data_IF_420787653630
#
_entry.id   IF_420787653630
#
_cell.length_a   1.000
_cell.length_b   1.000
_cell.length_c   1.000
_cell.angle_alpha   90.00
_cell.angle_beta   90.00
_cell.angle_gamma   90.00
#
_symmetry.space_group_name_H-M   'P 1'
#
loop_
_entity.id
_entity.type
_entity.pdbx_description
1 polymer ?
#
# COMPACT_ATOMS: atom_id res chain seq x y z
N UNK A 1 71.13 5.45 5.24
CA UNK A 1 70.07 5.40 5.55
C UNK A 1 69.71 3.83 4.48
N UNK A 2 69.77 2.28 5.19
CA UNK A 2 69.84 1.11 4.66
C UNK A 2 68.77 0.72 3.75
N UNK A 3 69.05 0.22 2.66
CA UNK A 3 68.07 -0.02 1.43
C UNK A 3 67.28 -1.42 1.88
N UNK A 4 67.72 -2.08 3.00
CA UNK A 4 66.37 -2.73 3.83
C UNK A 4 65.36 -1.68 4.50
N UNK A 5 65.71 -0.56 5.13
CA UNK A 5 64.53 -0.51 5.85
C UNK A 5 63.64 0.21 4.94
N UNK A 6 64.18 1.23 3.62
CA UNK A 6 63.16 1.81 2.31
C UNK A 6 62.71 0.96 2.07
N UNK A 7 62.64 -0.90 1.95
CA UNK A 7 61.89 -1.60 1.06
C UNK A 7 60.82 -2.34 2.28
N UNK A 8 61.37 -2.28 4.10
CA UNK A 8 60.49 -2.10 4.79
C UNK A 8 59.10 -1.11 5.33
N UNK A 9 59.87 -0.22 5.09
CA UNK A 9 58.58 1.18 4.93
C UNK A 9 57.83 1.15 3.66
N UNK A 10 58.00 0.54 2.59
CA UNK A 10 57.44 0.36 1.54
C UNK A 10 56.24 -0.42 1.31
N UNK A 11 56.38 -1.70 2.21
CA UNK A 11 55.91 -2.93 2.22
C UNK A 11 54.80 -2.54 3.60
N UNK A 12 55.44 -2.20 4.54
CA UNK A 12 54.71 -1.37 5.48
C UNK A 12 53.25 -0.12 4.98
N UNK A 13 53.70 0.49 4.07
CA UNK A 13 52.67 1.61 3.52
C UNK A 13 51.63 0.76 2.41
N UNK A 14 52.19 -0.31 2.21
CA UNK A 14 51.15 -0.86 1.13
C UNK A 14 50.30 -1.89 1.74
N UNK A 15 50.82 -2.55 3.03
CA UNK A 15 50.06 -3.11 4.15
C UNK A 15 49.33 -2.67 4.83
N UNK A 16 48.70 -1.06 4.70
CA UNK A 16 47.90 -0.10 5.30
C UNK A 16 46.47 -0.30 5.56
N UNK A 17 45.86 -0.84 6.42
CA UNK A 17 45.04 -1.58 6.66
C UNK A 17 43.96 -0.67 5.61
N UNK A 18 43.30 -1.01 5.18
CA UNK A 18 42.10 -0.47 4.50
C UNK A 18 40.67 -0.98 4.73
N UNK A 19 40.55 -0.72 5.90
CA UNK A 19 39.49 -0.01 6.75
C UNK A 19 38.12 -0.53 5.86
N UNK A 20 38.00 -1.36 5.32
CA UNK A 20 36.72 -1.30 4.16
C UNK A 20 35.63 -0.91 5.06
N UNK A 21 34.99 0.24 5.42
CA UNK A 21 33.66 -0.07 6.15
C UNK A 21 32.65 -0.49 5.18
N UNK A 22 32.17 -2.01 5.37
CA UNK A 22 31.56 -2.71 4.98
C UNK A 22 29.74 -1.60 5.03
N UNK A 23 29.43 -0.97 4.16
CA UNK A 23 28.54 -0.27 4.57
C UNK A 23 27.03 -1.67 4.44
N UNK A 24 26.70 -1.26 5.81
CA UNK A 24 25.31 -1.71 6.35
C UNK A 24 23.83 -1.50 5.96
N UNK A 25 23.05 -2.60 5.34
CA UNK A 25 22.07 -2.41 4.64
C UNK A 25 20.53 -3.23 5.24
N UNK A 26 19.85 -2.49 5.46
CA UNK A 26 18.47 -3.40 6.35
C UNK A 26 17.70 -3.02 5.14
N UNK A 27 16.15 -3.56 5.67
CA UNK A 27 15.53 -3.55 4.74
C UNK A 27 14.19 -3.33 5.95
N UNK A 28 13.07 -3.13 5.45
CA UNK A 28 11.75 -2.89 6.51
C UNK A 28 10.05 -3.21 5.66
N UNK A 29 8.92 -3.65 6.09
CA UNK A 29 8.17 -3.74 5.57
C UNK A 29 7.20 -2.70 6.13
N UNK A 30 6.65 -1.72 5.70
CA UNK A 30 6.02 -0.28 6.46
C UNK A 30 4.73 -0.99 6.38
N UNK A 31 3.97 -1.44 5.51
CA UNK A 31 2.75 -2.32 5.47
C UNK A 31 2.55 -2.65 6.59
N UNK A 32 3.46 -3.97 6.72
CA UNK A 32 3.32 -4.81 8.12
C UNK A 32 3.85 -3.82 9.32
N UNK A 33 4.31 -2.77 9.31
CA UNK A 33 4.49 -1.72 10.51
C UNK A 33 3.27 -1.18 11.00
N UNK A 34 2.36 -0.27 9.78
CA UNK A 34 1.54 0.25 9.97
C UNK A 34 0.16 -0.78 10.49
N UNK A 35 -0.24 -1.75 9.42
CA UNK A 35 -1.15 -2.72 10.54
C UNK A 35 -1.03 -3.45 11.88
N UNK A 36 0.53 -3.20 12.64
CA UNK A 36 0.30 -3.45 13.63
C UNK A 36 0.14 -2.02 14.94
N UNK A 37 0.16 -0.97 14.01
CA UNK A 37 -0.57 0.51 14.74
C UNK A 37 -1.30 0.38 14.75
N UNK A 38 -2.26 0.58 16.24
CA UNK A 38 -3.71 0.56 16.62
C UNK A 38 -4.55 2.03 16.20
N UNK A 39 -3.18 2.67 15.51
CA UNK A 39 -4.12 4.19 15.41
C UNK A 39 -4.10 4.24 13.82
N UNK A 40 -3.64 3.38 13.23
CA UNK A 40 -3.34 3.31 12.19
C UNK A 40 -5.04 2.41 11.30
N UNK A 41 -5.05 1.40 12.38
CA UNK A 41 -6.38 0.61 12.14
C UNK A 41 -7.43 1.65 11.90
N UNK A 42 -7.38 2.53 13.52
CA UNK A 42 -8.56 3.20 13.59
C UNK A 42 -9.05 4.29 12.68
N UNK A 43 -7.84 4.83 11.61
CA UNK A 43 -7.57 5.85 10.94
C UNK A 43 -8.47 5.45 9.78
N UNK A 44 -8.10 3.98 8.91
CA UNK A 44 -8.20 3.43 8.39
C UNK A 44 -10.02 3.10 8.50
N UNK A 45 -10.20 2.73 9.28
CA UNK A 45 -11.91 2.70 9.87
C UNK A 45 -12.73 4.21 9.40
N UNK A 46 -12.13 5.16 9.98
CA UNK A 46 -12.92 6.52 10.01
C UNK A 46 -12.73 6.69 8.43
N UNK A 47 -11.91 6.65 7.91
CA UNK A 47 -11.35 6.64 6.40
C UNK A 47 -12.73 5.94 5.42
N UNK A 48 -12.80 4.33 5.64
CA UNK A 48 -13.96 3.42 5.03
C UNK A 48 -15.13 4.07 5.59
N UNK A 49 -15.55 4.38 6.97
CA UNK A 49 -17.21 5.00 6.97
C UNK A 49 -17.06 6.49 6.46
N UNK A 50 -16.09 7.11 6.40
CA UNK A 50 -16.89 8.34 5.55
C UNK A 50 -16.94 8.36 4.23
N UNK A 51 -15.99 7.35 3.59
CA UNK A 51 -16.20 6.96 1.72
C UNK A 51 -17.51 6.20 2.02
N UNK A 52 -18.10 5.47 2.16
CA UNK A 52 -19.27 5.22 2.41
C UNK A 52 -20.76 5.69 2.83
N UNK A 53 -20.03 6.60 3.40
CA UNK A 53 -21.37 7.94 3.81
C UNK A 53 -21.21 8.67 2.57
N UNK A 54 -20.17 9.31 2.08
CA UNK A 54 -19.85 9.83 0.69
C UNK A 54 -20.75 8.96 -0.38
N UNK A 55 -20.45 7.95 -0.50
CA UNK A 55 -20.92 7.10 -1.37
C UNK A 55 -22.35 6.62 -1.89
N UNK A 56 -22.98 6.33 -0.60
CA UNK A 56 -24.16 6.60 -0.09
C UNK A 56 -25.24 7.91 -0.67
N UNK A 57 -24.13 8.93 -0.14
CA UNK A 57 -25.15 10.17 -0.45
C UNK A 57 -25.31 10.81 -2.00
N UNK A 58 -24.30 10.30 -2.88
CA UNK A 58 -23.93 10.09 -4.35
C UNK A 58 -25.08 9.42 -4.95
N UNK A 59 -25.10 7.53 -4.30
CA UNK A 59 -25.97 7.35 -5.30
C UNK A 59 -27.40 7.37 -4.68
N UNK A 60 -27.78 8.43 -3.78
CA UNK A 60 -29.01 8.62 -3.58
C UNK A 60 -29.34 10.14 -4.14
N UNK A 61 -28.61 10.70 -4.80
CA UNK A 61 -28.16 11.68 -5.82
C UNK A 61 -28.82 11.14 -7.36
N UNK A 62 -28.22 9.77 -7.54
CA UNK A 62 -28.28 9.34 -8.46
C UNK A 62 -29.78 8.85 -8.69
N UNK A 63 -29.90 8.43 -8.06
CA UNK A 63 -31.27 7.51 -7.94
C UNK A 63 -32.72 8.00 -7.65
N UNK A 64 -32.36 9.65 -7.09
CA UNK A 64 -33.49 10.45 -7.17
C UNK A 64 -33.04 11.21 -8.94
N UNK A 65 -32.01 11.48 -9.61
CA UNK A 65 -31.90 11.74 -11.14
C UNK A 65 -32.69 10.78 -12.28
N UNK A 66 -32.29 9.70 -11.71
CA UNK A 66 -33.40 8.06 -12.00
C UNK A 66 -34.83 8.30 -12.12
N UNK A 67 -35.19 8.48 -10.90
CA UNK A 67 -36.81 8.19 -10.81
C UNK A 67 -37.10 9.52 -11.48
N UNK A 68 -36.72 10.62 -11.56
CA UNK A 68 -36.59 12.22 -12.03
C UNK A 68 -37.13 12.22 -13.62
N UNK A 69 -36.40 11.61 -14.45
CA UNK A 69 -35.95 11.25 -15.66
C UNK A 69 -36.85 10.03 -16.24
N UNK A 70 -37.20 9.02 -15.48
CA UNK A 70 -38.37 8.43 -15.86
C UNK A 70 -39.74 8.60 -15.93
N UNK A 71 -40.09 9.86 -14.89
CA UNK A 71 -40.91 10.72 -14.61
C UNK A 71 -41.23 11.77 -15.73
N UNK A 72 -39.98 12.18 -16.04
CA UNK A 72 -40.12 12.86 -17.05
C UNK A 72 -40.40 12.38 -18.53
N UNK A 73 -39.72 11.02 -18.91
CA UNK A 73 -40.02 10.34 -20.01
C UNK A 73 -41.31 10.23 -20.21
N UNK A 74 -42.20 9.76 -18.93
CA UNK A 74 -43.28 9.27 -19.17
C UNK A 74 -44.28 10.25 -19.18
N UNK A 75 -44.08 11.46 -19.19
CA UNK A 75 -44.75 12.55 -18.81
C UNK A 75 -44.52 13.62 -20.14
N UNK A 76 -43.33 13.41 -20.77
CA UNK A 76 -43.17 14.44 -21.90
C UNK A 76 -43.35 14.79 -22.86
N UNK A 77 -45.06 13.86 -23.79
CA UNK A 77 -45.56 13.86 -24.60
C UNK A 77 -46.68 15.14 -24.46
N UNK A 78 -47.12 14.63 -22.65
CA UNK A 78 -48.31 15.90 -23.01
C UNK A 78 -47.66 17.64 -22.72
N UNK A 79 -46.32 17.36 -21.94
CA UNK A 79 -45.75 18.65 -22.05
C UNK A 79 -45.43 19.91 -23.16
N UNK A 80 -46.12 21.31 -23.21
CA UNK A 80 -45.67 22.22 -24.24
C UNK A 80 -43.94 22.47 -23.87
N UNK A 81 -43.36 22.82 -25.56
CA UNK A 81 -41.86 22.61 -25.09
C UNK A 81 -41.20 23.50 -24.30
N UNK A 82 -41.60 24.29 -24.12
CA UNK A 82 -41.11 25.08 -23.10
C UNK A 82 -41.02 24.84 -21.77
N UNK A 83 -42.07 23.81 -20.95
CA UNK A 83 -41.29 23.23 -20.08
C UNK A 83 -41.13 21.99 -20.08
N UNK A 84 -41.12 21.03 -21.15
CA UNK A 84 -40.24 20.11 -21.57
C UNK A 84 -38.73 20.53 -21.09
N UNK A 85 -38.47 21.62 -21.88
CA UNK A 85 -37.11 22.14 -22.13
C UNK A 85 -36.58 22.45 -20.42
N UNK A 86 -37.50 23.17 -19.88
CA UNK A 86 -37.01 23.47 -18.51
C UNK A 86 -37.03 22.35 -17.64
N UNK A 87 -37.45 21.33 -17.77
CA UNK A 87 -37.40 19.83 -16.82
C UNK A 87 -35.97 19.17 -17.79
N UNK A 88 -35.81 19.60 -18.80
CA UNK A 88 -34.24 19.17 -19.38
C UNK A 88 -33.14 19.66 -18.89
N UNK A 89 -33.32 21.26 -18.82
CA UNK A 89 -32.37 22.06 -18.08
C UNK A 89 -32.15 21.60 -16.80
N UNK A 90 -33.29 21.41 -15.88
CA UNK A 90 -33.63 20.55 -14.22
C UNK A 90 -32.72 19.83 -13.99
N UNK A 91 -32.79 18.50 -15.46
CA UNK A 91 -32.70 17.38 -14.98
C UNK A 91 -30.57 17.47 -15.54
N UNK A 92 -30.10 18.11 -16.17
CA UNK A 92 -28.96 18.23 -16.31
C UNK A 92 -28.00 19.11 -15.50
N UNK A 93 -28.77 20.08 -14.75
CA UNK A 93 -28.69 20.45 -13.21
C UNK A 93 -27.93 19.67 -12.60
N UNK A 94 -29.40 18.71 -12.00
CA UNK A 94 -28.75 18.04 -10.87
C UNK A 94 -27.60 16.70 -11.21
N UNK A 95 -28.03 16.41 -12.59
CA UNK A 95 -26.76 15.15 -12.97
C UNK A 95 -25.37 16.02 -12.87
N UNK A 96 -25.21 17.15 -13.33
CA UNK A 96 -23.44 17.96 -13.04
C UNK A 96 -23.53 18.23 -11.68
N UNK A 97 -24.49 18.41 -11.07
CA UNK A 97 -24.33 18.52 -9.17
C UNK A 97 -23.90 17.11 -9.07
N UNK A 98 -24.19 16.49 -8.79
CA UNK A 98 -24.24 15.22 -8.91
C UNK A 98 -23.00 14.47 -9.01
N UNK A 99 -22.34 14.71 -9.98
CA UNK A 99 -20.59 14.53 -10.49
C UNK A 99 -19.98 15.51 -10.35
N UNK A 100 -20.26 16.50 -10.17
CA UNK A 100 -19.48 17.81 -9.32
C UNK A 100 -19.00 16.89 -7.94
N UNK A 101 -19.98 16.65 -6.92
CA UNK A 101 -20.09 15.90 -6.11
C UNK A 101 -19.58 15.01 -6.02
N UNK A 102 -19.54 13.82 -6.75
CA UNK A 102 -18.10 12.44 -6.81
C UNK A 102 -16.86 12.84 -6.71
N UNK A 103 -16.79 14.51 -7.98
CA UNK A 103 -15.33 14.58 -8.09
C UNK A 103 -14.81 15.14 -6.77
N UNK A 104 -15.80 16.16 -6.48
CA UNK A 104 -14.97 16.52 -4.92
C UNK A 104 -14.79 15.66 -4.35
N UNK A 105 -15.45 14.67 -3.61
CA UNK A 105 -15.67 13.13 -2.48
C UNK A 105 -14.00 12.58 -3.04
N UNK A 106 -14.29 12.11 -4.18
CA UNK A 106 -13.38 11.02 -4.82
C UNK A 106 -12.14 11.40 -5.92
N UNK A 107 -12.33 12.34 -6.58
CA UNK A 107 -11.49 12.90 -7.54
C UNK A 107 -10.31 13.00 -7.04
N UNK A 108 -9.22 13.25 -7.67
CA UNK A 108 -7.74 13.63 -7.17
C UNK A 108 -7.40 15.01 -6.51
N UNK A 109 -6.60 14.76 -5.57
CA UNK A 109 -7.25 15.78 -4.35
C UNK A 109 -8.19 15.80 -3.71
N UNK A 110 -9.44 15.43 -3.84
CA UNK A 110 -10.41 15.40 -3.38
C UNK A 110 -10.35 15.35 -1.54
N UNK A 111 -12.06 15.59 -1.27
CA UNK A 111 -12.16 15.52 0.50
C UNK A 111 -11.33 13.91 1.07
N UNK A 112 -11.58 13.12 0.14
CA UNK A 112 -10.88 11.82 0.84
C UNK A 112 -9.70 11.52 0.91
N UNK A 113 -9.23 12.36 0.09
CA UNK A 113 -7.55 12.48 -0.35
C UNK A 113 -6.75 13.12 1.02
N UNK A 114 -7.62 14.40 1.08
CA UNK A 114 -7.07 15.51 2.35
C UNK A 114 -7.84 14.92 3.49
N UNK A 115 -8.53 13.84 3.74
CA UNK A 115 -9.43 13.12 5.11
C UNK A 115 -7.78 12.11 5.10
N UNK A 116 -7.26 11.68 4.16
CA UNK A 116 -6.21 10.27 4.46
C UNK A 116 -5.39 10.90 4.61
N UNK A 117 -4.73 12.27 4.23
CA UNK A 117 -3.67 12.72 4.52
C UNK A 117 -3.74 13.24 6.01
N UNK A 118 -4.62 13.58 6.40
CA UNK A 118 -4.93 14.47 7.41
C UNK A 118 -4.84 12.80 9.05
N UNK A 119 -5.49 11.71 8.51
CA UNK A 119 -5.34 10.90 9.65
C UNK A 119 -4.08 9.84 9.08
N UNK A 120 -3.92 9.84 8.13
CA UNK A 120 -2.44 8.83 8.37
C UNK A 120 -1.29 9.28 8.18
N UNK A 121 -0.80 10.16 7.79
CA UNK A 121 0.36 11.30 7.51
C UNK A 121 1.14 11.37 8.64
N UNK A 122 0.14 11.68 10.12
CA UNK A 122 1.05 11.69 10.84
C UNK A 122 1.73 10.09 11.87
N UNK A 123 0.85 9.10 11.26
CA UNK A 123 1.56 7.75 11.27
C UNK A 123 2.77 7.57 10.77
N UNK A 124 2.48 7.77 9.18
CA UNK A 124 3.62 7.65 8.79
C UNK A 124 4.55 8.12 8.95
N UNK A 125 4.72 9.82 9.31
CA UNK A 125 6.06 10.55 9.81
C UNK A 125 6.45 9.77 11.40
N UNK A 126 5.91 9.27 12.21
CA UNK A 126 6.21 8.59 13.43
C UNK A 126 7.45 7.24 12.78
N UNK A 127 6.46 6.84 11.60
CA UNK A 127 7.09 5.57 11.37
C UNK A 127 8.84 5.63 10.91
N UNK A 128 8.37 6.67 10.13
CA UNK A 128 9.37 7.22 9.45
C UNK A 128 10.56 7.67 10.40
N UNK A 129 10.37 8.53 11.01
CA UNK A 129 11.10 9.06 12.18
C UNK A 129 11.76 7.63 13.11
N UNK A 130 11.30 6.73 13.15
CA UNK A 130 11.94 5.24 13.79
C UNK A 130 13.03 4.66 13.25
N UNK A 131 12.50 5.01 11.80
CA UNK A 131 13.45 4.06 10.74
C UNK A 131 14.32 4.70 10.64
N UNK A 132 14.22 6.59 10.29
CA UNK A 132 15.87 7.16 10.26
C UNK A 132 16.49 6.74 12.11
N UNK A 133 15.67 6.68 12.75
CA UNK A 133 16.66 5.96 14.10
C UNK A 133 17.50 5.72 14.39
N UNK A 134 16.72 4.01 13.60
CA UNK A 134 17.21 2.97 13.76
C UNK A 134 18.64 3.38 12.96
N UNK A 135 18.40 3.66 11.39
CA UNK A 135 19.37 3.81 10.52
C UNK A 135 20.54 4.52 11.02
N UNK A 136 20.06 5.74 12.32
CA UNK A 136 21.46 6.50 12.76
C UNK A 136 22.25 5.24 13.49
N UNK A 137 21.30 5.00 14.27
CA UNK A 137 21.87 4.44 15.91
C UNK A 137 22.90 2.86 15.46
N UNK A 138 22.57 2.31 14.39
CA UNK A 138 23.17 0.76 13.56
C UNK A 138 23.88 1.40 12.56
N UNK A 139 24.08 2.62 12.34
CA UNK A 139 24.67 3.12 10.94
C UNK A 139 24.69 2.43 9.69
N UNK A 140 22.88 1.94 9.19
CA UNK A 140 22.61 1.98 7.98
C UNK A 140 22.80 2.70 7.28
N UNK A 141 23.60 2.58 5.84
CA UNK A 141 23.56 3.43 4.74
C UNK A 141 22.52 4.17 4.34
N UNK A 142 21.43 2.55 4.01
CA UNK A 142 19.99 2.91 3.63
C UNK A 142 19.13 1.71 4.08
N UNK A 143 18.17 1.72 4.21
CA UNK A 143 17.07 0.97 4.47
C UNK A 143 16.04 1.03 3.49
N UNK A 144 15.93 -0.22 2.79
CA UNK A 144 14.76 -0.16 1.82
C UNK A 144 13.47 -1.01 2.18
N UNK A 145 12.46 -0.28 1.77
CA UNK A 145 11.07 -0.81 2.16
C UNK A 145 10.50 -2.11 0.63
N UNK A 146 10.52 -3.13 1.49
CA UNK A 146 10.01 -4.25 0.82
C UNK A 146 8.74 -4.57 0.90
N UNK A 147 7.91 -3.39 1.03
CA UNK A 147 6.47 -3.53 1.16
C UNK A 147 5.53 -2.54 -0.34
N UNK A 148 6.79 -1.85 -0.93
CA UNK A 148 6.48 -0.79 -2.17
C UNK A 148 7.16 -1.50 -3.17
N UNK A 149 6.28 -0.76 -4.19
CA UNK A 149 6.93 -1.30 -5.78
C UNK A 149 8.39 -1.39 -6.40
N UNK A 150 9.18 -1.28 -5.27
CA UNK A 150 10.50 -1.76 -5.33
C UNK A 150 10.54 -3.52 -5.94
N UNK A 151 11.33 -4.03 -6.95
CA UNK A 151 11.15 -5.76 -6.93
C UNK A 151 11.85 -6.19 -6.09
N UNK A 152 12.19 -6.04 -5.19
CA UNK A 152 12.87 -6.93 -4.05
C UNK A 152 12.76 -8.74 -4.38
N UNK A 153 13.33 -9.51 -4.98
CA UNK A 153 13.13 -10.89 -5.16
C UNK A 153 13.37 -11.96 -4.06
N UNK A 154 13.94 -11.36 -3.28
CA UNK A 154 14.84 -11.79 -1.79
C UNK A 154 14.90 -11.20 -1.20
N UNK A 155 14.64 -11.28 0.48
CA UNK A 155 15.67 -10.58 1.97
C UNK A 155 15.89 -11.47 2.73
N UNK A 156 16.88 -11.76 2.98
CA UNK A 156 17.26 -12.57 4.06
C UNK A 156 16.15 -11.98 5.53
N UNK A 157 15.53 -12.33 6.49
CA UNK A 157 14.91 -12.05 7.71
C UNK A 157 15.72 -11.05 8.64
N UNK A 158 17.54 -11.71 9.03
CA UNK A 158 18.35 -10.97 9.43
C UNK A 158 18.72 -9.93 9.19
N UNK A 159 18.18 -9.38 7.99
CA UNK A 159 18.39 -7.85 7.43
C UNK A 159 17.19 -6.52 7.98
N UNK A 160 15.48 -7.21 8.25
CA UNK A 160 14.48 -7.33 8.12
C UNK A 160 14.64 -6.53 9.90
N UNK A 161 14.38 -5.42 9.85
CA UNK A 161 14.32 -4.25 10.81
C UNK A 161 13.03 -3.82 10.99
N UNK A 162 12.05 -4.51 10.82
CA UNK A 162 10.50 -3.80 10.70
C UNK A 162 10.28 -3.77 12.27
N UNK A 163 10.34 -5.17 13.01
CA UNK A 163 10.22 -5.91 14.64
C UNK A 163 10.35 -4.71 15.10
N UNK A 164 11.86 -3.94 15.32
CA UNK A 164 12.40 -3.44 15.97
C UNK A 164 11.91 -1.93 15.79
N UNK A 165 11.64 -1.68 14.51
CA UNK A 165 10.90 -0.16 14.43
C UNK A 165 9.51 -0.20 15.11
N UNK A 166 8.47 -1.76 15.32
CA UNK A 166 7.73 -1.77 15.93
C UNK A 166 8.38 -1.16 17.95
N UNK A 167 9.17 -2.02 18.01
CA UNK A 167 9.70 -1.76 19.17
C UNK A 167 9.76 -0.52 19.76
N UNK A 168 10.55 0.28 18.97
CA UNK A 168 11.12 1.46 19.35
C UNK A 168 9.83 2.02 19.46
N UNK A 169 8.75 2.19 18.48
CA UNK A 169 7.45 2.78 18.95
C UNK A 169 6.64 2.37 20.19
N UNK A 170 6.96 1.43 20.74
CA UNK A 170 6.46 0.84 21.89
C UNK A 170 5.07 0.08 21.76
N UNK A 171 5.15 -0.59 20.12
CA UNK A 171 4.21 -1.36 19.66
C UNK A 171 4.69 -2.88 19.64
N UNK A 172 3.78 -3.87 20.17
CA UNK A 172 4.47 -5.23 19.95
C UNK A 172 4.02 -5.69 18.99
N UNK A 173 4.96 -6.51 18.05
CA UNK A 173 4.66 -7.34 16.75
C UNK A 173 3.84 -8.39 17.36
N UNK A 174 2.59 -8.03 16.02
CA UNK A 174 1.93 -9.68 16.78
C UNK A 174 2.69 -10.56 15.71
N UNK A 175 2.87 -11.34 16.81
CA UNK A 175 3.45 -13.03 16.43
C UNK A 175 3.25 -13.31 15.21
N UNK A 176 3.04 -12.96 13.74
CA UNK A 176 2.83 -13.70 12.80
C UNK A 176 4.11 -14.57 12.44
N UNK A 177 4.85 -15.22 13.14
CA UNK A 177 5.71 -16.37 12.67
C UNK A 177 5.08 -17.17 11.00
N UNK A 178 4.94 -16.78 10.40
CA UNK A 178 5.07 -17.83 9.56
C UNK A 178 6.08 -18.68 9.51
N UNK A 179 5.89 -19.62 10.45
CA UNK A 179 6.29 -21.21 9.88
C UNK A 179 7.07 -21.78 9.12
N UNK A 180 7.89 -20.91 7.90
CA UNK A 180 8.39 -21.60 7.39
C UNK A 180 8.79 -23.19 8.06
N UNK A 181 8.32 -24.01 8.35
CA UNK A 181 8.62 -25.27 9.05
C UNK A 181 8.90 -25.81 7.25
N UNK A 182 10.33 -26.34 7.07
CA UNK A 182 10.68 -27.73 6.15
C UNK A 182 10.22 -28.28 5.91
N UNK A 183 8.86 -28.32 4.40
CA UNK A 183 8.65 -29.61 4.29
C UNK A 183 10.24 -30.53 3.03
N UNK A 184 11.16 -30.67 4.00
CA UNK A 184 11.56 -31.48 3.18
C UNK A 184 10.59 -33.40 3.30
N UNK A 185 10.12 -33.61 2.32
CA UNK A 185 9.24 -34.63 2.16
C UNK A 185 9.72 -35.34 0.55
N UNK A 186 10.35 -35.77 0.41
CA UNK A 186 10.54 -36.69 -0.78
C UNK A 186 9.59 -37.44 -1.25
N UNK A 187 8.80 -37.14 -2.03
CA UNK A 187 7.84 -37.86 -2.71
C UNK A 187 8.45 -38.63 -3.68
N UNK A 188 8.82 -39.71 -4.02
CA UNK A 188 8.91 -40.22 -4.84
C UNK A 188 7.95 -40.77 -6.13
N UNK A 189 8.01 -39.95 -7.25
CA UNK A 189 7.72 -40.31 -8.41
C UNK A 189 7.30 -41.78 -8.66
N UNK A 190 5.68 -42.16 -8.62
CA UNK A 190 5.37 -43.50 -9.11
C UNK A 190 4.56 -43.11 -10.26
N UNK A 191 4.79 -43.48 -11.60
CA UNK A 191 4.12 -43.52 -12.66
C UNK A 191 3.19 -44.79 -12.39
N UNK A 192 1.71 -44.33 -12.42
CA UNK A 192 1.12 -45.50 -13.05
C UNK A 192 0.03 -44.64 -14.21
N UNK A 193 0.51 -45.44 -15.31
CA UNK A 193 0.13 -45.07 -17.05
C UNK A 193 -1.38 -46.01 -16.94
N UNK A 194 -2.66 -45.60 -16.98
CA UNK A 194 -3.65 -45.74 -16.88
C UNK A 194 -4.70 -45.36 -18.38
N UNK A 195 -4.68 -45.73 -19.33
CA UNK A 195 -5.82 -45.22 -20.84
C UNK A 195 -6.76 -44.82 -20.39
N UNK A 196 -7.39 -44.01 -20.97
CA UNK A 196 -9.22 -43.74 -20.74
C UNK A 196 -9.74 -44.15 -21.78
N UNK A 197 -11.40 -44.48 -21.26
CA UNK A 197 -12.22 -45.34 -21.98
C UNK A 197 -13.05 -43.84 -22.32
N UNK A 198 -13.59 -43.54 -23.22
CA UNK A 198 -14.67 -43.02 -23.87
C UNK A 198 -15.79 -43.65 -23.70
N UNK A 199 -17.13 -42.88 -23.45
CA UNK A 199 -18.12 -42.95 -23.69
C UNK A 199 -18.98 -41.55 -23.63
N UNK A 200 -19.77 -41.80 -25.10
CA UNK A 200 -20.83 -40.92 -25.77
C UNK A 200 -22.32 -40.92 -25.45
N UNK A 201 -22.64 -40.01 -25.31
CA UNK A 201 -24.29 -39.31 -24.99
C UNK A 201 -25.03 -40.51 -25.42
N UNK A 202 -26.40 -40.09 -25.11
CA UNK A 202 -28.02 -40.13 -24.87
C UNK A 202 -28.41 -39.24 -24.45
#
# INVERSE_FOLDING_TARGET
MNRTIKHIILVALLLGPFMASAQKYACVNTEYILSNIPDYERAQSQLNKQAEAWQKEIEAKFAEIDKLTKTFHQEAYLLPDNLKHKREEELKAKELEARELQVKYFGPGGDLDKKRAELVKPIQERVYSAIERIANEKGYAFILDKSGSATLLYVNAKYDVSDQVLDMMGYKASNSKTDDKDSSSTSSCKKDVGNPEMRKPK
#
